data_IF_029837588809
#
_entry.id   IF_029837588809
#
_cell.length_a   1.000
_cell.length_b   1.000
_cell.length_c   1.000
_cell.angle_alpha   90.00
_cell.angle_beta   90.00
_cell.angle_gamma   90.00
#
_symmetry.space_group_name_H-M   'P 1'
#
loop_
_entity.id
_entity.type
_entity.pdbx_description
1 polymer ?
#
# COMPACT_ATOMS: atom_id res chain seq x y z
N UNK A 1 23.84 5.37 38.83
CA UNK A 1 24.35 4.96 39.84
C UNK A 1 23.65 4.11 41.07
N UNK A 2 22.51 3.28 41.18
CA UNK A 2 21.60 2.27 41.74
C UNK A 2 22.21 1.17 41.31
N UNK A 3 21.85 0.54 39.84
CA UNK A 3 22.27 -0.52 39.21
C UNK A 3 23.78 -1.03 38.87
N UNK A 4 24.73 0.34 39.14
CA UNK A 4 26.17 -0.17 39.40
C UNK A 4 26.23 -0.73 40.69
N UNK A 5 25.61 -0.15 41.79
CA UNK A 5 25.90 -0.06 43.42
C UNK A 5 25.65 -1.90 43.12
N UNK A 6 24.20 -2.14 43.08
CA UNK A 6 23.68 -3.65 42.83
C UNK A 6 25.00 -4.52 42.00
N UNK A 7 25.19 -4.45 40.68
CA UNK A 7 26.14 -4.98 40.45
C UNK A 7 27.53 -5.44 41.49
N UNK A 8 28.03 -4.38 41.63
CA UNK A 8 29.12 -4.59 42.67
C UNK A 8 28.26 -5.38 43.88
N UNK A 9 27.69 -5.43 44.49
CA UNK A 9 27.28 -5.86 45.47
C UNK A 9 26.90 -7.26 44.88
N UNK A 10 26.29 -7.52 43.78
CA UNK A 10 26.26 -9.09 43.37
C UNK A 10 27.47 -9.91 43.83
N UNK A 11 28.53 -9.26 42.64
CA UNK A 11 29.69 -9.57 42.42
C UNK A 11 30.66 -9.97 44.14
N UNK A 12 30.59 -9.11 44.87
CA UNK A 12 31.29 -8.96 46.28
C UNK A 12 30.50 -9.97 46.90
N UNK A 13 29.31 -10.37 46.66
CA UNK A 13 28.16 -11.24 47.86
C UNK A 13 29.06 -12.63 47.22
N UNK A 14 29.48 -12.75 45.30
CA UNK A 14 29.46 -13.76 44.93
C UNK A 14 31.18 -14.75 45.46
N UNK A 15 31.67 -13.35 45.58
CA UNK A 15 33.07 -13.57 46.18
C UNK A 15 33.49 -13.96 47.06
N UNK A 16 32.56 -13.78 48.13
CA UNK A 16 32.49 -14.06 49.50
C UNK A 16 32.06 -15.24 49.69
N UNK A 17 30.82 -15.90 49.18
CA UNK A 17 30.38 -17.36 49.00
C UNK A 17 31.40 -18.10 48.45
N UNK A 18 32.14 -17.87 47.75
CA UNK A 18 33.04 -18.72 47.18
C UNK A 18 34.12 -18.92 48.24
N UNK A 19 34.88 -17.87 49.16
CA UNK A 19 35.55 -18.03 50.05
C UNK A 19 34.81 -19.05 51.38
N UNK A 20 33.72 -18.69 51.34
CA UNK A 20 33.10 -20.12 52.37
C UNK A 20 33.32 -21.17 51.67
N UNK A 21 33.46 -21.39 50.70
CA UNK A 21 33.65 -22.70 49.58
C UNK A 21 32.38 -23.42 49.23
N UNK A 22 30.98 -22.19 48.87
CA UNK A 22 30.30 -22.77 48.15
C UNK A 22 30.52 -22.27 46.79
N UNK A 23 30.11 -23.20 45.76
CA UNK A 23 30.49 -22.93 44.74
C UNK A 23 29.64 -22.11 43.89
N UNK A 24 29.88 -21.25 43.83
CA UNK A 24 28.86 -19.99 42.79
C UNK A 24 28.31 -20.54 41.00
N UNK A 25 29.35 -20.76 40.73
CA UNK A 25 29.55 -21.28 39.29
C UNK A 25 28.39 -22.04 38.66
N UNK A 26 28.12 -23.11 39.50
CA UNK A 26 26.40 -23.86 39.04
C UNK A 26 25.19 -23.14 39.23
N UNK A 27 25.25 -21.94 40.03
CA UNK A 27 24.13 -20.75 40.43
C UNK A 27 24.44 -20.31 39.69
N UNK A 28 25.17 -19.47 39.46
CA UNK A 28 25.59 -18.52 38.15
C UNK A 28 24.45 -18.99 36.76
N UNK A 29 25.26 -20.08 36.80
CA UNK A 29 24.80 -21.04 35.65
C UNK A 29 23.41 -21.49 35.26
N UNK A 30 22.68 -21.68 36.40
CA UNK A 30 20.99 -22.06 36.41
C UNK A 30 20.36 -20.74 36.33
N UNK A 31 21.15 -19.42 37.09
CA UNK A 31 20.32 -17.78 36.25
C UNK A 31 20.49 -17.64 35.53
N UNK A 32 21.75 -17.71 34.76
CA UNK A 32 22.27 -17.62 33.48
C UNK A 32 21.30 -18.70 32.10
N UNK A 33 20.52 -19.54 32.51
CA UNK A 33 19.86 -20.31 32.01
C UNK A 33 18.47 -19.71 31.79
N UNK A 34 17.74 -19.34 33.08
CA UNK A 34 16.49 -18.74 33.46
C UNK A 34 16.38 -17.39 32.74
N UNK A 35 17.86 -16.48 32.76
CA UNK A 35 17.32 -15.11 32.22
C UNK A 35 17.47 -15.43 30.41
N UNK A 36 17.72 -16.20 29.62
CA UNK A 36 17.33 -17.49 28.69
C UNK A 36 15.93 -17.28 28.14
N UNK A 37 15.51 -17.98 29.15
CA UNK A 37 14.17 -18.45 29.13
C UNK A 37 13.47 -16.90 29.12
N UNK A 38 13.55 -16.34 29.90
CA UNK A 38 12.96 -15.01 30.36
C UNK A 38 12.92 -14.12 29.53
N UNK A 39 14.21 -14.09 28.53
CA UNK A 39 14.44 -13.26 27.31
C UNK A 39 13.30 -13.49 26.13
N UNK A 40 13.02 -14.94 26.00
CA UNK A 40 12.89 -15.89 24.95
C UNK A 40 11.78 -15.50 25.03
N UNK A 41 10.80 -15.81 25.86
CA UNK A 41 9.18 -15.35 26.56
C UNK A 41 9.12 -13.86 26.24
N UNK A 42 9.98 -12.85 26.27
CA UNK A 42 9.72 -11.48 26.34
C UNK A 42 9.93 -10.72 24.84
N UNK A 43 10.62 -11.46 24.58
CA UNK A 43 11.11 -11.81 22.84
C UNK A 43 9.97 -10.45 22.26
N UNK A 44 8.81 -11.38 21.87
CA UNK A 44 7.92 -10.25 20.93
C UNK A 44 7.14 -8.76 21.55
N UNK A 45 7.29 -8.90 22.95
CA UNK A 45 6.89 -7.28 24.02
C UNK A 45 8.37 -6.59 22.73
N UNK A 46 9.60 -7.12 23.27
CA UNK A 46 10.42 -6.00 23.07
C UNK A 46 10.24 -5.65 21.38
N UNK A 47 10.05 -6.66 20.61
CA UNK A 47 10.18 -6.23 19.01
C UNK A 47 9.25 -5.32 18.73
N UNK A 48 7.89 -5.48 19.74
CA UNK A 48 7.05 -4.42 19.47
C UNK A 48 6.74 -2.69 20.35
N UNK A 49 7.96 -2.96 20.66
CA UNK A 49 8.17 -1.85 21.48
C UNK A 49 9.22 -1.20 20.80
N UNK A 50 10.24 -1.84 20.10
CA UNK A 50 11.21 -1.09 19.21
C UNK A 50 10.48 -0.68 18.44
N UNK A 51 9.98 -1.85 17.60
CA UNK A 51 9.05 -1.00 16.47
C UNK A 51 8.03 -0.10 16.21
N UNK A 52 7.40 0.01 17.54
CA UNK A 52 6.06 1.22 17.99
C UNK A 52 7.79 2.50 17.83
N UNK A 53 8.29 2.75 18.53
CA UNK A 53 9.45 3.55 18.63
C UNK A 53 10.05 3.75 17.16
N UNK A 54 10.18 3.15 16.78
CA UNK A 54 10.78 3.13 15.14
C UNK A 54 10.08 3.92 14.29
N UNK A 55 8.74 3.26 14.36
CA UNK A 55 7.50 4.50 13.56
C UNK A 55 7.60 5.70 13.73
N UNK A 56 7.94 5.88 15.18
CA UNK A 56 7.50 7.23 15.53
C UNK A 56 8.43 8.15 15.66
N UNK A 57 9.75 7.64 15.45
CA UNK A 57 11.21 7.98 14.97
C UNK A 57 11.42 8.48 13.33
N UNK A 58 11.06 7.36 13.13
CA UNK A 58 11.15 7.31 10.92
C UNK A 58 9.72 8.15 10.35
N UNK A 59 8.90 8.64 11.49
CA UNK A 59 7.92 9.53 10.83
C UNK A 59 7.09 8.34 9.68
N UNK A 60 7.38 6.55 9.32
CA UNK A 60 6.91 5.99 8.36
C UNK A 60 5.25 6.58 8.34
N UNK A 61 4.87 6.73 8.95
CA UNK A 61 3.17 7.18 9.14
C UNK A 61 2.64 7.95 10.40
N UNK A 62 1.69 8.99 10.32
CA UNK A 62 1.14 9.36 11.74
C UNK A 62 -0.34 8.55 11.92
N UNK A 63 -0.94 9.36 13.00
CA UNK A 63 -1.79 9.49 12.87
C UNK A 63 -2.90 10.09 11.98
N UNK A 64 -4.07 9.83 11.63
CA UNK A 64 -4.81 10.46 10.64
C UNK A 64 -4.57 9.78 9.30
N UNK A 65 -3.24 9.61 9.18
CA UNK A 65 -3.00 8.95 7.44
C UNK A 65 -3.66 7.32 7.18
N UNK A 66 -3.80 7.09 5.96
CA UNK A 66 -4.53 6.11 5.24
C UNK A 66 -3.29 4.96 5.02
N UNK A 67 -3.13 4.21 5.48
CA UNK A 67 -2.07 3.19 5.46
C UNK A 67 -2.60 1.91 4.83
N UNK A 68 -1.86 1.12 3.84
CA UNK A 68 -2.05 -0.34 3.26
C UNK A 68 -0.93 -1.25 4.30
N UNK A 69 -1.33 -2.54 4.52
CA UNK A 69 -0.08 -3.14 4.71
C UNK A 69 -0.68 -4.25 4.02
N UNK A 70 -0.23 -4.96 3.09
CA UNK A 70 -0.58 -5.98 2.05
C UNK A 70 -0.82 -7.38 2.85
N UNK A 71 -1.95 -7.78 2.84
CA UNK A 71 -2.63 -9.20 3.30
C UNK A 71 -2.82 -8.83 5.01
N UNK A 72 -2.61 -7.92 5.87
CA UNK A 72 -2.90 -7.28 7.19
C UNK A 72 -3.70 -6.49 7.44
N UNK A 73 -4.26 -5.28 6.72
CA UNK A 73 -4.64 -4.31 6.97
C UNK A 73 -4.51 -3.00 5.79
N UNK A 74 -6.12 -2.24 5.72
CA UNK A 74 -5.62 -1.08 5.23
C UNK A 74 -6.61 -0.29 5.97
N UNK A 75 -6.29 1.34 5.96
CA UNK A 75 -7.15 1.83 6.78
C UNK A 75 -6.95 3.19 7.25
N UNK A 76 -7.29 4.03 8.10
CA UNK A 76 -7.10 5.39 8.80
C UNK A 76 -6.17 5.04 10.18
N UNK A 77 -4.91 5.58 10.51
CA UNK A 77 -4.42 5.56 11.65
C UNK A 77 -4.66 6.02 12.48
N UNK A 78 -5.59 5.58 13.68
CA UNK A 78 -6.07 6.25 14.55
C UNK A 78 -5.13 6.32 15.92
N UNK A 79 -4.54 5.68 16.59
CA UNK A 79 -3.87 6.10 17.48
C UNK A 79 -2.45 4.96 17.48
N UNK A 80 -1.03 5.03 17.31
CA UNK A 80 0.03 4.41 17.90
C UNK A 80 0.10 4.63 19.28
N UNK A 81 0.59 3.34 19.51
CA UNK A 81 0.75 2.81 20.85
C UNK A 81 2.10 1.70 21.23
N UNK A 82 2.61 1.91 22.24
CA UNK A 82 4.06 1.22 22.17
C UNK A 82 3.76 -0.21 21.68
N UNK A 83 3.02 -1.04 21.87
CA UNK A 83 2.93 -2.45 21.44
C UNK A 83 1.97 -2.65 20.16
N UNK A 84 1.30 -1.84 19.46
CA UNK A 84 0.08 -2.01 18.62
C UNK A 84 -0.34 -0.45 18.35
N UNK A 85 -0.78 -0.71 16.95
CA UNK A 85 -0.98 0.80 16.18
C UNK A 85 -2.76 0.53 16.55
N UNK A 86 -3.64 0.86 16.21
CA UNK A 86 -5.08 1.27 16.50
C UNK A 86 -5.03 1.56 15.04
N UNK A 87 -5.89 1.03 14.04
CA UNK A 87 -6.47 1.35 12.52
C UNK A 87 -7.79 1.40 12.52
N UNK A 88 -8.85 2.51 11.84
CA UNK A 88 -10.06 2.37 11.56
C UNK A 88 -10.01 1.82 10.09
N UNK A 89 -10.74 0.77 9.73
CA UNK A 89 -10.73 0.23 8.26
C UNK A 89 -12.29 1.38 7.58
N UNK A 90 -12.31 0.72 6.68
CA UNK A 90 -13.01 1.97 5.99
C UNK A 90 -14.96 1.28 6.03
N UNK A 91 -15.09 0.14 6.56
CA UNK A 91 -15.93 -0.44 6.87
C UNK A 91 -16.03 0.07 8.78
N UNK A 92 -15.88 1.12 8.85
CA UNK A 92 -15.83 1.41 10.03
C UNK A 92 -15.10 0.90 11.65
N UNK A 93 -14.40 -0.50 11.26
CA UNK A 93 -13.93 -1.18 12.41
C UNK A 93 -12.88 -1.07 12.99
N UNK A 94 -12.47 -0.92 14.15
CA UNK A 94 -11.48 -0.68 14.55
C UNK A 94 -10.43 -2.39 15.18
N UNK A 95 -9.18 -2.08 13.86
CA UNK A 95 -8.38 -3.32 13.94
C UNK A 95 -7.21 -2.87 14.70
N UNK A 96 -6.80 -3.60 16.05
CA UNK A 96 -5.19 -3.53 16.37
C UNK A 96 -4.51 -4.38 16.16
N UNK A 97 -3.23 -3.31 15.59
CA UNK A 97 -1.99 -4.29 14.52
C UNK A 97 -1.07 -4.31 15.66
N UNK A 98 -0.21 -5.96 15.83
CA UNK A 98 0.83 -5.16 16.44
C UNK A 98 2.17 -4.22 15.69
N UNK A 99 3.07 -3.39 16.43
CA UNK A 99 3.65 -2.71 15.32
C UNK A 99 4.95 -3.43 14.89
N UNK A 100 5.39 -4.71 15.35
CA UNK A 100 6.13 -5.61 14.58
C UNK A 100 5.50 -5.87 13.23
N UNK A 101 4.37 -6.08 12.80
CA UNK A 101 3.90 -6.44 11.95
C UNK A 101 4.26 -4.59 10.43
N UNK A 102 4.43 -3.48 10.66
CA UNK A 102 4.57 -2.19 10.27
C UNK A 102 6.23 -2.31 10.36
N UNK A 103 7.03 -3.22 11.10
CA UNK A 103 8.25 -2.91 10.92
C UNK A 103 9.28 -4.22 10.04
N UNK A 104 8.17 -4.88 9.63
CA UNK A 104 9.03 -6.32 8.56
C UNK A 104 8.00 -6.36 7.24
N UNK A 105 6.54 -5.50 7.49
CA UNK A 105 6.19 -5.59 5.97
C UNK A 105 6.45 -4.38 5.55
N UNK A 106 6.14 -4.11 3.79
CA UNK A 106 5.76 -2.94 3.06
C UNK A 106 4.50 -2.05 3.24
N UNK A 107 4.80 -1.08 3.69
CA UNK A 107 3.98 0.15 4.18
C UNK A 107 3.73 1.03 3.29
N UNK A 108 2.57 0.73 2.29
CA UNK A 108 2.11 1.88 1.67
C UNK A 108 1.20 3.41 2.05
N UNK A 109 1.78 4.37 2.10
CA UNK A 109 1.22 5.60 2.98
C UNK A 109 0.79 6.32 1.98
N UNK A 110 -0.71 6.05 1.67
CA UNK A 110 -1.74 6.79 0.65
C UNK A 110 -1.56 8.68 0.81
N UNK A 111 -1.55 8.53 2.22
CA UNK A 111 -1.85 10.42 2.58
C UNK A 111 -0.21 11.24 2.17
N UNK A 112 0.54 10.49 1.96
CA UNK A 112 1.83 11.03 1.54
C UNK A 112 1.97 10.87 -0.14
N UNK A 113 0.55 10.78 -0.59
CA UNK A 113 0.46 10.77 -2.62
C UNK A 113 0.73 12.61 -2.56
N UNK A 114 1.38 12.57 -3.97
CA UNK A 114 1.17 13.73 -4.11
C UNK A 114 -0.03 13.66 -5.51
N UNK A 115 -0.11 12.67 -6.15
CA UNK A 115 -1.72 12.76 -7.09
C UNK A 115 -1.77 11.46 -7.39
N UNK A 116 -3.06 11.21 -7.65
CA UNK A 116 -3.50 10.12 -7.84
C UNK A 116 -3.72 9.22 -9.18
N UNK A 117 -3.15 8.00 -9.23
CA UNK A 117 -3.06 8.20 -10.71
C UNK A 117 -4.51 7.54 -11.34
N UNK A 118 -4.93 7.69 -12.75
CA UNK A 118 -5.76 6.72 -13.22
C UNK A 118 -4.89 5.90 -14.57
N UNK A 119 -5.32 4.49 -14.20
CA UNK A 119 -4.61 3.54 -15.22
C UNK A 119 -6.55 2.67 -15.31
N UNK A 120 -6.31 2.76 -16.72
CA UNK A 120 -7.47 1.75 -17.64
C UNK A 120 -6.80 1.86 -19.00
N UNK A 121 -7.98 0.37 -19.19
CA UNK A 121 -7.61 0.03 -20.59
C UNK A 121 -9.43 -0.14 -21.39
N UNK A 122 -9.46 0.62 -22.29
CA UNK A 122 -10.75 0.92 -23.09
C UNK A 122 -10.58 -0.07 -24.02
N UNK A 123 -11.82 -0.81 -24.25
CA UNK A 123 -11.74 -1.55 -25.62
C UNK A 123 -12.37 -1.02 -26.72
N UNK A 124 -12.15 -0.90 -27.73
CA UNK A 124 -12.98 -0.57 -28.63
C UNK A 124 -13.24 -1.46 -29.92
N UNK A 125 -13.80 -1.78 -30.72
CA UNK A 125 -14.24 -2.60 -31.33
C UNK A 125 -13.12 -2.76 -32.93
N UNK A 126 -13.60 -3.75 -33.20
CA UNK A 126 -12.55 -3.97 -34.24
C UNK A 126 -13.17 -3.63 -35.66
N UNK A 127 -13.98 -3.52 -35.74
CA UNK A 127 -14.54 -2.51 -36.97
C UNK A 127 -14.17 -1.12 -37.14
N UNK A 128 -13.80 -0.47 -35.44
CA UNK A 128 -13.06 0.74 -35.59
C UNK A 128 -12.27 1.12 -36.68
N UNK A 129 -12.08 2.34 -37.60
CA UNK A 129 -10.94 2.09 -38.35
C UNK A 129 -9.91 3.28 -37.97
N UNK A 130 -8.42 2.68 -38.40
CA UNK A 130 -7.33 3.17 -37.99
C UNK A 130 -7.13 5.07 -37.67
N UNK A 131 -8.10 5.41 -38.73
CA UNK A 131 -7.98 7.12 -38.50
C UNK A 131 -9.18 7.23 -37.22
N UNK A 132 -10.11 6.61 -37.45
CA UNK A 132 -10.94 6.83 -36.03
C UNK A 132 -10.38 6.64 -34.69
N UNK A 133 -9.39 4.99 -34.78
CA UNK A 133 -8.26 5.18 -33.68
C UNK A 133 -7.21 6.22 -33.00
N UNK A 134 -6.94 6.83 -34.07
CA UNK A 134 -5.77 7.75 -34.19
C UNK A 134 -6.56 8.94 -33.45
N UNK A 135 -7.65 9.56 -34.01
CA UNK A 135 -8.57 10.73 -33.78
C UNK A 135 -9.11 10.56 -32.42
N UNK A 136 -9.64 9.41 -31.55
CA UNK A 136 -10.16 9.26 -30.46
C UNK A 136 -8.48 9.18 -29.26
N UNK A 137 -7.82 8.80 -29.58
CA UNK A 137 -6.78 8.54 -28.44
C UNK A 137 -6.18 10.08 -28.52
N UNK A 138 -5.84 11.21 -29.63
CA UNK A 138 -5.31 12.11 -29.78
C UNK A 138 -6.38 13.27 -28.85
N UNK A 139 -7.54 13.10 -28.96
CA UNK A 139 -8.68 14.03 -28.42
C UNK A 139 -8.75 13.55 -26.85
N UNK A 140 -8.86 12.31 -26.63
CA UNK A 140 -8.12 11.97 -25.04
C UNK A 140 -7.17 12.48 -24.62
N UNK A 141 -6.21 12.46 -24.88
CA UNK A 141 -5.08 13.01 -24.68
C UNK A 141 -4.65 14.54 -24.32
N UNK A 142 -5.29 15.27 -25.80
CA UNK A 142 -5.89 16.39 -25.48
C UNK A 142 -6.78 16.99 -24.18
N UNK A 143 -7.72 16.68 -24.18
CA UNK A 143 -8.59 16.54 -23.02
C UNK A 143 -8.03 16.67 -22.01
N UNK A 144 -7.33 15.41 -21.60
CA UNK A 144 -6.43 15.23 -20.60
C UNK A 144 -5.04 16.16 -20.07
N UNK A 145 -4.88 16.77 -21.37
CA UNK A 145 -3.83 17.72 -20.95
C UNK A 145 -3.93 19.04 -20.94
N UNK A 146 -5.05 19.37 -21.47
CA UNK A 146 -5.93 20.87 -21.53
C UNK A 146 -6.66 20.95 -20.18
N UNK A 147 -7.10 19.97 -19.38
CA UNK A 147 -7.77 19.94 -18.39
C UNK A 147 -7.11 20.22 -16.71
N UNK A 148 -7.75 21.28 -16.01
CA UNK A 148 -7.01 21.65 -15.31
C UNK A 148 -6.82 20.45 -13.62
N UNK A 149 -7.36 18.92 -14.15
CA UNK A 149 -7.78 18.12 -13.49
C UNK A 149 -7.05 17.65 -13.04
N UNK A 150 -5.66 17.49 -14.07
CA UNK A 150 -5.05 16.09 -14.54
C UNK A 150 -3.30 17.25 -14.11
N UNK A 151 -2.77 16.75 -13.80
CA UNK A 151 -0.85 16.38 -13.88
C UNK A 151 -0.46 16.72 -15.28
N UNK A 152 0.63 17.96 -15.30
CA UNK A 152 0.84 17.81 -16.50
C UNK A 152 2.02 17.05 -16.36
N UNK A 153 2.04 16.63 -18.33
CA UNK A 153 2.66 15.31 -18.11
C UNK A 153 4.12 15.60 -18.30
N UNK A 154 4.60 16.87 -18.39
CA UNK A 154 6.17 17.80 -18.24
C UNK A 154 6.50 17.29 -16.35
N UNK A 155 5.23 16.76 -15.36
CA UNK A 155 5.57 16.74 -14.09
C UNK A 155 5.23 15.04 -13.18
N UNK A 156 4.51 14.50 -14.25
CA UNK A 156 4.37 12.88 -14.54
C UNK A 156 3.70 12.33 -15.85
N UNK A 157 4.21 11.34 -15.83
CA UNK A 157 3.52 10.47 -17.51
C UNK A 157 2.02 10.62 -17.94
N UNK A 158 2.07 10.64 -19.10
CA UNK A 158 0.95 10.82 -19.48
C UNK A 158 0.70 9.77 -21.07
N UNK A 159 -0.41 9.13 -20.93
CA UNK A 159 -0.04 8.49 -22.20
C UNK A 159 -1.16 7.66 -21.88
N UNK A 160 -1.84 8.08 -23.38
CA UNK A 160 -2.78 7.60 -24.22
C UNK A 160 -2.40 6.82 -25.42
N UNK A 161 -1.89 5.55 -25.56
CA UNK A 161 -1.94 4.39 -26.36
C UNK A 161 -2.42 2.95 -26.83
N UNK A 162 -2.37 2.94 -28.04
CA UNK A 162 -3.00 1.84 -28.37
C UNK A 162 -2.15 0.61 -27.78
N UNK A 163 -2.44 0.04 -27.08
CA UNK A 163 -1.82 -1.28 -26.11
C UNK A 163 -1.99 -2.70 -26.54
N UNK A 164 -3.10 -3.37 -27.37
CA UNK A 164 -2.84 -4.32 -27.86
C UNK A 164 -3.87 -4.84 -28.75
N UNK A 165 -4.13 -5.93 -29.33
CA UNK A 165 -5.23 -6.43 -29.95
C UNK A 165 -5.66 -7.87 -29.01
N UNK A 166 -6.54 -7.60 -28.43
CA UNK A 166 -7.47 -8.40 -27.27
C UNK A 166 -8.94 -9.10 -28.73
N UNK A 167 -8.96 -10.42 -27.81
CA UNK A 167 -9.90 -11.17 -28.28
C UNK A 167 -11.33 -10.79 -28.88
N UNK A 168 -11.76 -9.47 -28.33
CA UNK A 168 -12.96 -8.78 -28.96
C UNK A 168 -12.76 -7.53 -28.61
N UNK A 169 -11.53 -6.95 -29.06
CA UNK A 169 -11.31 -5.50 -28.90
C UNK A 169 -9.78 -5.51 -29.00
N UNK A 170 -9.59 -3.80 -29.72
CA UNK A 170 -8.92 -2.91 -29.78
C UNK A 170 -8.39 -2.68 -28.23
N UNK A 171 -7.60 -2.48 -28.01
CA UNK A 171 -7.37 -2.03 -26.63
C UNK A 171 -7.10 -0.88 -26.47
N UNK A 172 -6.84 0.51 -25.71
CA UNK A 172 -6.28 1.57 -25.39
C UNK A 172 -5.91 1.89 -24.13
N UNK A 173 -4.78 2.00 -23.48
CA UNK A 173 -4.31 2.45 -22.00
C UNK A 173 -4.72 3.84 -22.20
N UNK A 174 -5.36 4.30 -21.13
CA UNK A 174 -5.13 5.67 -20.76
C UNK A 174 -4.61 5.74 -18.99
N UNK A 175 -3.14 6.19 -19.02
CA UNK A 175 -2.45 6.22 -18.02
C UNK A 175 -2.28 7.63 -17.58
N UNK A 176 -2.48 8.65 -16.57
CA UNK A 176 -2.35 9.21 -15.92
C UNK A 176 -3.14 9.95 -14.45
N UNK A 177 -2.42 11.15 -14.25
CA UNK A 177 -2.58 11.57 -12.37
C UNK A 177 -3.45 12.47 -12.61
N UNK A 178 -4.47 12.16 -12.02
CA UNK A 178 -5.05 13.58 -10.79
C UNK A 178 -4.46 14.70 -10.02
N UNK A 179 -4.45 15.55 -10.04
CA UNK A 179 -3.99 16.47 -9.60
C UNK A 179 -4.71 16.59 -7.48
N UNK A 180 -5.80 16.19 -7.16
CA UNK A 180 -5.93 15.94 -6.41
C UNK A 180 -5.66 14.42 -5.91
N UNK A 181 -5.33 14.33 -4.49
CA UNK A 181 -5.45 13.03 -3.72
C UNK A 181 -6.49 12.43 -2.82
N UNK A 182 -7.58 13.78 -2.45
CA UNK A 182 -8.69 13.13 -2.20
C UNK A 182 -9.65 12.60 -2.46
N UNK A 183 -10.32 11.26 -2.18
CA UNK A 183 -11.17 10.19 -2.73
C UNK A 183 -11.86 10.83 -3.35
N UNK A 184 -13.41 11.13 -2.72
CA UNK A 184 -14.39 11.86 -3.43
C UNK A 184 -13.81 12.87 -4.38
N UNK A 185 -12.87 13.46 -4.68
CA UNK A 185 -12.93 14.41 -5.90
C UNK A 185 -12.17 13.51 -6.76
N UNK A 186 -11.48 12.48 -6.57
CA UNK A 186 -10.57 12.06 -7.72
C UNK A 186 -11.65 11.08 -8.06
N UNK A 187 -12.60 10.52 -7.24
CA UNK A 187 -13.62 9.86 -8.24
C UNK A 187 -14.41 10.48 -8.91
N UNK A 188 -14.95 12.05 -8.76
CA UNK A 188 -15.87 13.05 -9.84
C UNK A 188 -14.78 13.22 -10.90
N UNK A 189 -13.82 13.12 -10.73
CA UNK A 189 -12.72 13.17 -11.68
C UNK A 189 -12.65 12.23 -12.12
N UNK A 190 -12.56 11.03 -12.06
CA UNK A 190 -12.78 9.74 -12.98
C UNK A 190 -13.79 9.38 -13.57
N UNK A 191 -14.84 9.85 -12.75
CA UNK A 191 -16.53 9.67 -13.72
C UNK A 191 -16.50 10.93 -14.94
N UNK A 192 -15.81 11.97 -15.08
CA UNK A 192 -15.92 13.05 -15.97
C UNK A 192 -15.05 12.26 -17.25
N UNK A 193 -13.83 12.03 -16.50
CA UNK A 193 -12.80 11.28 -17.45
C UNK A 193 -13.84 10.38 -18.44
N UNK A 194 -14.52 9.74 -17.54
CA UNK A 194 -15.38 8.09 -18.30
C UNK A 194 -16.12 8.79 -19.01
N UNK A 195 -17.09 10.06 -19.07
CA UNK A 195 -18.19 10.23 -19.60
C UNK A 195 -17.66 11.36 -20.81
N UNK A 196 -16.02 11.49 -20.34
CA UNK A 196 -15.49 12.35 -21.71
C UNK A 196 -15.33 11.13 -22.84
N UNK A 197 -14.45 10.39 -22.08
CA UNK A 197 -14.66 9.28 -23.12
C UNK A 197 -15.08 9.11 -23.91
N UNK A 198 -16.27 8.41 -23.38
CA UNK A 198 -17.50 7.79 -23.58
C UNK A 198 -18.17 8.47 -24.83
N UNK A 199 -18.06 10.21 -24.72
CA UNK A 199 -18.75 11.15 -25.82
C UNK A 199 -17.52 11.14 -26.80
N UNK A 200 -16.35 11.29 -27.09
CA UNK A 200 -15.53 11.21 -27.90
C UNK A 200 -15.22 9.99 -28.53
N UNK A 201 -16.01 9.02 -28.47
CA UNK A 201 -15.79 7.47 -29.17
C UNK A 201 -17.45 7.69 -29.64
N UNK A 202 -18.21 8.24 -29.31
CA UNK A 202 -19.58 7.73 -29.96
C UNK A 202 -19.31 8.76 -30.93
N UNK A 203 -19.03 10.46 -30.77
CA UNK A 203 -18.82 11.39 -31.52
C UNK A 203 -17.85 11.24 -33.13
N UNK A 204 -16.88 9.97 -32.94
CA UNK A 204 -16.07 9.61 -33.74
C UNK A 204 -16.90 8.27 -34.11
N UNK A 205 -18.32 7.85 -34.36
CA UNK A 205 -18.75 6.81 -35.14
C UNK A 205 -17.91 5.55 -34.44
N UNK A 206 -17.19 5.85 -33.38
CA UNK A 206 -16.61 4.31 -32.92
C UNK A 206 -17.74 3.86 -31.95
N UNK A 207 -17.71 2.38 -31.32
CA UNK A 207 -18.25 2.00 -30.58
C UNK A 207 -17.19 1.13 -29.21
N UNK A 208 -17.19 0.89 -27.90
CA UNK A 208 -17.06 0.05 -27.42
C UNK A 208 -17.26 -1.42 -27.40
N UNK A 209 -16.19 -2.23 -27.22
CA UNK A 209 -16.29 -3.72 -27.70
C UNK A 209 -17.29 -4.32 -26.25
N UNK A 210 -17.82 -5.14 -27.13
CA UNK A 210 -18.88 -6.38 -26.29
C UNK A 210 -18.01 -7.68 -26.68
N UNK A 211 -18.03 -8.58 -25.80
CA UNK A 211 -17.68 -9.93 -25.81
C UNK A 211 -18.45 -10.45 -27.09
N UNK A 212 -17.32 -10.97 -28.17
CA UNK A 212 -18.26 -11.43 -29.52
C UNK A 212 -17.88 -13.22 -29.54
N UNK A 213 -18.41 -13.93 -29.83
CA UNK A 213 -18.28 -15.13 -30.28
C UNK A 213 -18.74 -14.96 -32.08
N UNK A 214 -18.33 -16.09 -32.95
CA UNK A 214 -18.94 -16.47 -33.94
C UNK A 214 -19.44 -17.75 -33.64
N UNK A 215 -20.46 -17.97 -33.90
CA UNK A 215 -21.06 -19.27 -34.25
C UNK A 215 -21.20 -19.37 -35.73
N UNK A 216 -20.82 -20.79 -36.27
CA UNK A 216 -21.13 -21.30 -37.57
C UNK A 216 -21.94 -22.39 -36.81
N UNK A 217 -23.29 -22.24 -37.94
CA UNK A 217 -24.28 -23.19 -37.96
C UNK A 217 -24.31 -24.21 -38.86
N UNK A 218 -24.35 -25.25 -39.25
CA UNK A 218 -24.14 -26.41 -40.08
C UNK A 218 -25.25 -27.10 -40.38
N UNK A 219 -26.02 -26.60 -41.24
CA UNK A 219 -27.94 -27.37 -41.94
C UNK A 219 -27.16 -28.82 -42.17
N UNK A 220 -27.30 -29.55 -41.00
CA UNK A 220 -27.87 -31.17 -41.80
C UNK A 220 -28.58 -30.92 -42.44
N UNK A 221 -28.52 -31.73 -43.80
CA UNK A 221 -29.27 -31.43 -45.07
C UNK A 221 -29.76 -32.90 -45.13
#
# INVERSE_FOLDING_TARGET
>A
MRILKFLIFVIGAAAVLELWGIKVGPILAGLGLLSVAVALGAQDLFKNLISGILILLEKRFQNGDWIKVENIVEGVVEKIGFRSTLIRRFDSSPVMVPNFNFAENAVTNFSNMKSRRIYWTIGLEYRTTHDQLRIIRDQIEEYISSSGDFVKSSEQPLFVRLEKFSDSSIDILIYCFATTTVWGEWLKIKEELALKIKSIVEENNAGFAFPSQSIYVEKNT
#
